data_IF_755622751497
#
_entry.id   IF_755622751497
#
_cell.length_a   1.000
_cell.length_b   1.000
_cell.length_c   1.000
_cell.angle_alpha   90.00
_cell.angle_beta   90.00
_cell.angle_gamma   90.00
#
_symmetry.space_group_name_H-M   'P 1'
#
loop_
_entity.id
_entity.type
_entity.pdbx_description
1 polymer ?
#
# COMPACT_ATOMS: atom_id res chain seq x y z
N UNK A 1 -21.16 -31.96 42.35
CA UNK A 1 -22.25 -32.47 42.28
C UNK A 1 -22.49 -32.40 40.56
N UNK A 2 -22.42 -33.32 39.89
CA UNK A 2 -23.56 -34.00 38.68
C UNK A 2 -23.35 -32.89 37.99
N UNK A 3 -22.29 -33.64 36.55
CA UNK A 3 -22.40 -34.90 35.99
C UNK A 3 -22.76 -35.06 34.45
N UNK A 4 -22.37 -36.19 33.64
CA UNK A 4 -23.24 -36.42 32.32
C UNK A 4 -23.23 -35.84 31.32
N UNK A 5 -22.92 -36.43 29.77
CA UNK A 5 -22.11 -37.80 29.93
C UNK A 5 -22.09 -37.24 28.24
N UNK A 6 -21.34 -38.06 27.11
CA UNK A 6 -21.21 -38.70 26.23
C UNK A 6 -21.94 -39.54 25.41
N UNK A 7 -22.78 -39.23 23.81
CA UNK A 7 -22.90 -40.41 23.51
C UNK A 7 -22.90 -40.61 21.63
N UNK A 8 -21.61 -41.38 21.59
CA UNK A 8 -21.10 -41.88 20.32
C UNK A 8 -22.43 -42.56 19.66
N UNK A 9 -22.86 -43.17 18.62
CA UNK A 9 -23.54 -43.94 18.02
C UNK A 9 -22.59 -44.35 16.82
N UNK A 10 -22.42 -45.35 16.82
CA UNK A 10 -21.88 -46.26 15.16
C UNK A 10 -22.80 -47.14 14.64
N UNK A 11 -22.89 -47.06 13.48
CA UNK A 11 -22.98 -48.77 12.72
C UNK A 11 -24.21 -48.67 11.89
N UNK A 12 -24.08 -48.78 10.06
CA UNK A 12 -24.97 -49.74 9.84
C UNK A 12 -24.48 -50.31 8.07
N UNK A 13 -23.98 -51.49 7.70
CA UNK A 13 -23.54 -52.24 7.45
C UNK A 13 -24.07 -52.72 5.95
N UNK A 14 -23.65 -52.96 4.62
CA UNK A 14 -23.61 -54.04 3.78
C UNK A 14 -24.67 -54.16 2.88
N UNK A 15 -24.87 -54.52 1.87
CA UNK A 15 -25.35 -55.34 0.95
C UNK A 15 -25.10 -54.86 -1.08
N UNK A 16 -23.98 -56.50 -0.85
CA UNK A 16 -24.02 -56.23 -2.27
C UNK A 16 -24.75 -57.49 -2.97
N UNK A 17 -25.07 -56.93 -4.67
CA UNK A 17 -25.24 -57.75 -5.29
C UNK A 17 -24.34 -58.23 -6.74
N UNK A 18 -23.87 -59.80 -7.11
CA UNK A 18 -23.27 -59.82 -8.23
C UNK A 18 -24.29 -59.82 -9.24
N UNK A 19 -23.65 -59.71 -10.58
CA UNK A 19 -24.50 -60.25 -11.72
C UNK A 19 -23.50 -59.82 -13.02
N UNK A 20 -22.91 -60.99 -13.82
CA UNK A 20 -22.85 -61.63 -14.60
C UNK A 20 -22.06 -61.08 -16.04
N UNK A 21 -21.10 -61.45 -16.50
CA UNK A 21 -20.05 -61.38 -17.46
C UNK A 21 -21.47 -61.97 -19.03
N UNK A 22 -20.80 -60.73 -20.10
CA UNK A 22 -20.41 -61.06 -21.23
C UNK A 22 -19.71 -60.35 -22.06
N UNK A 23 -18.98 -61.40 -22.45
CA UNK A 23 -17.81 -60.41 -23.93
C UNK A 23 -18.22 -60.18 -24.90
N UNK A 24 -17.78 -59.14 -25.84
CA UNK A 24 -18.08 -59.04 -27.17
C UNK A 24 -16.58 -58.56 -27.11
N UNK A 25 -15.51 -58.87 -27.93
CA UNK A 25 -14.33 -58.05 -28.46
C UNK A 25 -14.50 -57.89 -29.58
N UNK A 26 -14.55 -55.96 -29.81
CA UNK A 26 -14.72 -55.24 -30.83
C UNK A 26 -13.06 -54.45 -30.80
N UNK A 27 -12.47 -55.11 -32.09
CA UNK A 27 -11.07 -54.39 -32.63
C UNK A 27 -11.34 -52.98 -33.06
N UNK A 28 -10.78 -51.97 -32.26
CA UNK A 28 -10.95 -50.81 -32.11
C UNK A 28 -9.69 -49.82 -32.20
N UNK A 29 -9.39 -49.30 -33.47
CA UNK A 29 -8.30 -48.53 -33.84
C UNK A 29 -7.64 -47.71 -33.02
N UNK A 30 -6.59 -47.50 -32.16
CA UNK A 30 -6.14 -47.02 -31.61
C UNK A 30 -5.89 -45.33 -32.13
N UNK A 31 -6.91 -44.92 -32.22
CA UNK A 31 -6.73 -42.88 -32.02
C UNK A 31 -5.92 -42.38 -30.83
N UNK A 32 -4.75 -42.25 -31.45
CA UNK A 32 -4.03 -41.07 -30.52
C UNK A 32 -4.83 -40.08 -29.97
N UNK A 33 -5.37 -39.97 -28.62
CA UNK A 33 -5.81 -39.10 -27.71
C UNK A 33 -4.76 -38.29 -27.59
N UNK A 34 -4.66 -37.32 -28.49
CA UNK A 34 -4.41 -35.91 -27.72
C UNK A 34 -4.72 -35.73 -26.43
N UNK A 35 -3.71 -35.59 -25.93
CA UNK A 35 -4.11 -35.15 -24.24
C UNK A 35 -4.17 -33.52 -24.69
N UNK A 36 -4.90 -32.99 -24.19
CA UNK A 36 -5.13 -31.84 -24.85
C UNK A 36 -4.88 -31.18 -22.84
N UNK A 37 -3.19 -30.98 -22.95
CA UNK A 37 -2.88 -30.42 -22.38
C UNK A 37 -3.82 -28.65 -21.63
N UNK A 38 -4.10 -28.90 -20.34
CA UNK A 38 -4.63 -27.50 -19.84
C UNK A 38 -3.73 -26.88 -19.69
N UNK A 39 -2.97 -26.08 -20.91
CA UNK A 39 -2.15 -25.03 -20.76
C UNK A 39 -2.82 -23.92 -19.81
N UNK A 40 -2.89 -24.26 -18.89
CA UNK A 40 -3.37 -23.01 -17.82
C UNK A 40 -3.04 -21.47 -18.67
N UNK A 41 -3.86 -20.84 -19.48
CA UNK A 41 -3.36 -19.53 -19.82
C UNK A 41 -2.38 -18.55 -19.24
N UNK A 42 -1.21 -18.56 -19.54
CA UNK A 42 -0.65 -17.67 -18.32
C UNK A 42 -0.78 -16.04 -18.20
N UNK A 43 -1.68 -16.14 -16.62
CA UNK A 43 -2.33 -14.90 -16.37
C UNK A 43 -1.01 -13.91 -16.12
N UNK A 44 -1.44 -12.47 -16.72
CA UNK A 44 -0.69 -11.38 -16.27
C UNK A 44 -0.30 -11.34 -14.78
N UNK A 45 0.80 -10.97 -14.45
CA UNK A 45 1.27 -10.60 -12.95
C UNK A 45 1.74 -9.28 -12.63
N UNK A 46 0.50 -8.49 -11.99
CA UNK A 46 0.86 -7.23 -11.63
C UNK A 46 1.67 -6.63 -10.67
N UNK A 47 1.69 -5.35 -10.75
CA UNK A 47 2.79 -4.93 -9.34
C UNK A 47 2.29 -3.48 -9.13
N UNK A 48 2.20 -2.86 -7.99
CA UNK A 48 1.50 -1.91 -7.57
C UNK A 48 2.46 -0.76 -8.30
N UNK A 49 2.45 0.32 -8.71
CA UNK A 49 2.90 1.46 -9.24
C UNK A 49 3.06 2.35 -8.70
N UNK A 50 1.50 2.54 -8.22
CA UNK A 50 1.16 3.71 -7.54
C UNK A 50 0.07 2.94 -6.14
N UNK A 51 0.04 3.25 -5.38
CA UNK A 51 -1.11 2.78 -3.99
C UNK A 51 -0.47 4.01 -2.90
N UNK A 52 -2.11 4.33 -2.14
CA UNK A 52 -2.10 4.83 -1.11
C UNK A 52 -3.19 4.57 -0.03
N UNK A 53 -2.55 4.55 1.25
CA UNK A 53 -3.81 4.11 2.31
C UNK A 53 -4.54 5.32 2.74
N UNK A 54 -5.69 4.48 3.10
CA UNK A 54 -6.97 4.85 3.57
C UNK A 54 -7.36 5.44 4.68
N UNK A 55 -7.47 6.23 5.16
CA UNK A 55 -8.50 6.46 6.52
C UNK A 55 -9.90 6.54 6.85
N UNK A 56 -10.22 6.59 7.54
CA UNK A 56 -12.19 7.12 8.20
C UNK A 56 -12.10 8.62 7.98
N UNK A 57 -13.07 9.09 7.82
CA UNK A 57 -12.92 10.81 7.72
C UNK A 57 -13.60 11.36 9.05
N UNK A 58 -12.69 12.23 9.65
CA UNK A 58 -13.00 12.78 10.89
C UNK A 58 -14.12 14.27 10.50
N UNK A 59 -14.93 14.77 11.49
CA UNK A 59 -15.64 15.80 11.42
C UNK A 59 -14.60 17.09 11.11
N UNK A 60 -13.58 17.63 10.31
CA UNK A 60 -12.00 18.41 10.47
C UNK A 60 -12.30 18.05 8.59
N UNK A 61 -12.50 16.58 7.86
CA UNK A 61 -12.71 16.27 6.60
C UNK A 61 -14.23 16.26 6.06
N UNK A 62 -14.62 17.61 5.89
CA UNK A 62 -15.92 17.99 5.39
C UNK A 62 -16.27 17.21 3.89
N UNK A 63 -15.09 17.12 2.87
CA UNK A 63 -15.72 16.72 1.59
C UNK A 63 -16.05 15.10 1.80
N UNK A 64 -14.72 14.45 2.77
CA UNK A 64 -15.28 13.35 3.06
C UNK A 64 -16.52 12.48 3.88
N UNK A 65 -16.34 13.78 4.77
CA UNK A 65 -17.98 13.03 5.66
C UNK A 65 -18.98 13.48 4.87
N UNK A 66 -19.06 14.55 4.43
CA UNK A 66 -20.15 14.75 3.35
C UNK A 66 -20.44 13.68 2.10
N UNK A 67 -19.84 13.77 1.48
CA UNK A 67 -19.54 12.63 0.52
C UNK A 67 -19.66 13.85 -0.43
N UNK A 68 -20.48 12.57 -1.71
CA UNK A 68 -20.60 13.38 -3.46
C UNK A 68 -21.59 12.81 -3.63
N UNK A 69 -22.48 13.80 -4.66
CA UNK A 69 -23.54 13.08 -5.36
C UNK A 69 -23.39 14.14 -6.72
N UNK A 70 -23.68 13.24 -8.00
CA UNK A 70 -23.51 14.02 -9.36
C UNK A 70 -22.07 14.28 -9.18
N UNK A 71 -21.14 14.02 -9.25
CA UNK A 71 -19.56 14.77 -9.19
C UNK A 71 -18.60 13.71 -9.39
N UNK A 72 -17.30 14.16 -10.12
CA UNK A 72 -16.58 13.79 -10.59
C UNK A 72 -15.40 14.22 -9.89
N UNK A 73 -14.42 13.25 -9.84
CA UNK A 73 -13.42 13.50 -9.36
C UNK A 73 -12.08 13.23 -10.22
N UNK A 74 -11.00 13.96 -9.83
CA UNK A 74 -10.22 13.58 -11.51
C UNK A 74 -8.60 14.04 -10.30
N UNK A 75 -7.54 12.80 -10.93
CA UNK A 75 -6.48 12.76 -9.94
C UNK A 75 -5.65 12.67 -11.34
N UNK A 76 -4.23 13.53 -11.18
CA UNK A 76 -3.47 13.53 -11.80
C UNK A 76 -1.53 12.44 -11.03
N UNK A 77 -1.44 11.57 -10.59
CA UNK A 77 -0.81 10.52 -10.36
C UNK A 77 0.50 9.81 -10.65
N UNK A 78 1.46 10.43 -10.37
CA UNK A 78 2.75 9.69 -10.82
C UNK A 78 3.03 8.36 -10.61
N UNK A 79 3.39 7.20 -11.34
CA UNK A 79 3.60 6.48 -11.61
C UNK A 79 5.02 5.61 -11.25
N UNK A 80 5.49 5.33 -10.10
CA UNK A 80 6.67 5.05 -10.12
C UNK A 80 7.47 4.18 -11.46
N UNK A 81 6.44 2.81 -11.73
CA UNK A 81 6.68 1.92 -12.50
C UNK A 81 5.72 2.49 -13.89
N UNK A 82 6.44 2.48 -15.06
CA UNK A 82 5.34 2.15 -16.38
C UNK A 82 5.12 0.85 -16.69
N UNK A 83 4.13 0.90 -17.79
CA UNK A 83 3.55 -0.22 -18.49
C UNK A 83 4.73 -0.69 -19.80
N UNK A 84 5.91 0.29 -20.17
CA UNK A 84 6.70 -0.32 -21.22
C UNK A 84 7.39 -1.39 -21.05
N UNK A 85 7.22 -2.79 -21.79
CA UNK A 85 8.14 -3.35 -21.03
C UNK A 85 9.57 -3.87 -21.23
N UNK A 86 10.35 -4.03 -20.20
CA UNK A 86 11.65 -3.88 -20.24
C UNK A 86 12.82 -4.65 -21.14
N UNK A 87 13.45 -4.30 -21.77
CA UNK A 87 14.31 -5.44 -23.09
C UNK A 87 14.33 -7.19 -21.97
N UNK A 88 14.08 -8.08 -22.61
CA UNK A 88 13.82 -9.02 -21.81
C UNK A 88 12.72 -9.49 -21.39
N UNK A 89 11.55 -9.09 -21.29
CA UNK A 89 10.22 -9.11 -20.78
C UNK A 89 10.02 -10.50 -21.76
N UNK A 90 8.98 -10.81 -21.04
CA UNK A 90 8.53 -12.19 -21.95
C UNK A 90 7.17 -12.29 -22.97
N UNK A 91 6.93 -13.00 -23.80
CA UNK A 91 5.90 -12.55 -24.66
C UNK A 91 4.52 -11.92 -24.33
N UNK A 92 4.10 -12.15 -23.56
CA UNK A 92 2.79 -12.07 -22.66
C UNK A 92 3.06 -10.61 -22.11
N UNK A 93 3.42 -10.38 -21.35
CA UNK A 93 4.22 -8.86 -20.83
C UNK A 93 4.18 -8.45 -21.77
N UNK A 94 5.42 -8.52 -23.25
CA UNK A 94 5.09 -7.17 -24.04
C UNK A 94 3.72 -6.94 -24.98
N UNK A 95 2.83 -7.98 -24.92
CA UNK A 95 1.95 -8.12 -25.59
C UNK A 95 0.78 -7.00 -25.25
N UNK A 96 0.56 -6.79 -23.97
CA UNK A 96 -0.12 -6.32 -22.86
C UNK A 96 0.21 -5.28 -22.23
N UNK A 97 0.65 -3.80 -23.05
CA UNK A 97 0.98 -2.97 -21.54
C UNK A 97 -0.17 -2.38 -21.38
N UNK A 98 -0.55 -2.76 -20.20
CA UNK A 98 -1.73 -2.02 -19.34
C UNK A 98 -1.54 -1.69 -17.90
N UNK A 99 -2.72 -0.61 -17.41
CA UNK A 99 -3.00 -0.38 -16.32
C UNK A 99 -4.45 -1.19 -15.49
N UNK A 100 -4.45 -1.42 -14.19
CA UNK A 100 -5.68 -1.53 -13.46
C UNK A 100 -5.59 -0.97 -12.38
N UNK A 101 -7.35 -0.73 -11.95
CA UNK A 101 -7.19 0.70 -10.66
C UNK A 101 -8.17 0.15 -10.11
N UNK A 102 -7.08 0.07 -8.85
CA UNK A 102 -7.87 -0.47 -6.92
C UNK A 102 -8.93 0.32 -6.37
N UNK A 103 -10.10 0.46 -6.18
CA UNK A 103 -10.53 1.01 -5.59
C UNK A 103 -11.47 0.36 -4.30
N UNK A 104 -11.15 1.03 -3.07
CA UNK A 104 -11.34 0.64 -1.61
C UNK A 104 -12.48 1.33 -0.52
N UNK A 105 -13.68 1.08 -0.22
CA UNK A 105 -14.27 1.42 0.98
C UNK A 105 -14.02 0.86 2.37
N UNK A 106 -12.92 0.75 2.50
CA UNK A 106 -12.69 0.06 3.91
C UNK A 106 -13.44 0.69 5.48
N UNK A 107 -13.55 2.41 5.18
CA UNK A 107 -14.33 2.83 6.06
C UNK A 107 -15.75 3.57 6.40
N UNK A 108 -16.10 3.26 4.74
CA UNK A 108 -18.07 3.56 4.53
C UNK A 108 -18.37 2.77 4.97
N UNK A 109 -19.53 3.40 5.47
CA UNK A 109 -20.71 2.63 6.29
C UNK A 109 -22.09 1.94 5.13
N UNK A 110 -21.95 2.55 3.97
CA UNK A 110 -22.69 2.15 2.88
C UNK A 110 -21.88 1.81 1.07
N UNK A 111 -22.73 1.21 0.45
CA UNK A 111 -22.16 0.90 -1.07
C UNK A 111 -22.07 1.75 -1.84
N UNK A 112 -21.43 2.17 -2.08
CA UNK A 112 -20.87 3.13 -3.77
C UNK A 112 -20.99 2.92 -4.82
N UNK A 113 -21.77 3.53 -5.71
CA UNK A 113 -21.56 3.65 -7.45
C UNK A 113 -20.51 4.16 -7.80
N UNK A 114 -19.60 3.97 -7.98
CA UNK A 114 -18.20 4.76 -8.97
C UNK A 114 -18.20 4.04 -10.13
N UNK A 115 -18.34 4.96 -11.03
CA UNK A 115 -18.35 4.85 -12.77
C UNK A 115 -19.05 6.12 -12.96
N UNK A 116 -19.21 6.36 -14.50
CA UNK A 116 -17.51 6.02 -15.41
C UNK A 116 -16.68 6.20 -14.83
N UNK A 117 -15.51 5.30 -15.22
CA UNK A 117 -14.64 5.36 -14.83
C UNK A 117 -13.23 5.92 -15.99
N UNK A 118 -12.24 6.73 -15.97
CA UNK A 118 -11.33 6.72 -17.16
C UNK A 118 -9.98 6.58 -16.67
N UNK A 119 -8.91 6.22 -17.78
CA UNK A 119 -8.00 6.31 -17.43
C UNK A 119 -7.10 7.26 -18.38
N UNK A 120 -5.95 8.31 -18.42
CA UNK A 120 -5.74 9.01 -19.39
C UNK A 120 -7.07 9.22 -20.45
N UNK A 121 -8.13 9.74 -20.43
CA UNK A 121 -9.69 9.35 -21.19
C UNK A 121 -9.77 8.04 -21.90
N UNK A 122 -9.50 6.78 -21.95
CA UNK A 122 -9.73 5.54 -22.57
C UNK A 122 -10.56 4.93 -21.19
N UNK A 123 -12.06 4.50 -21.31
CA UNK A 123 -12.99 3.68 -20.64
C UNK A 123 -11.95 2.68 -20.13
N UNK A 124 -12.49 2.70 -18.34
CA UNK A 124 -12.33 1.88 -17.66
C UNK A 124 -13.61 0.93 -17.35
N UNK A 125 -13.34 -0.64 -17.08
CA UNK A 125 -13.98 -0.97 -17.25
C UNK A 125 -14.37 -1.92 -15.62
N UNK A 126 -15.24 -2.79 -15.64
CA UNK A 126 -15.07 -3.61 -14.12
C UNK A 126 -16.31 -4.99 -14.96
N UNK A 127 -15.76 -6.13 -15.18
CA UNK A 127 -15.84 -7.09 -15.51
C UNK A 127 -16.86 -6.82 -16.96
N UNK A 128 -16.31 -5.81 -18.17
CA UNK A 128 -17.24 -5.32 -18.85
C UNK A 128 -18.20 -4.15 -18.58
N UNK A 129 -18.70 -4.45 -17.66
CA UNK A 129 -19.67 -2.96 -16.86
C UNK A 129 -18.43 -1.47 -17.28
N UNK A 130 -19.04 -0.50 -17.23
CA UNK A 130 -19.35 0.51 -16.93
C UNK A 130 -18.90 1.30 -15.67
N UNK A 131 -19.58 1.02 -14.95
CA UNK A 131 -19.51 1.33 -13.62
C UNK A 131 -20.03 0.12 -11.96
N UNK A 132 -19.48 0.41 -11.45
CA UNK A 132 -19.19 -0.70 -10.04
C UNK A 132 -19.71 -0.26 -8.60
N UNK A 133 -20.65 -1.32 -8.24
CA UNK A 133 -20.57 -1.33 -6.48
C UNK A 133 -20.04 -1.53 -5.68
N UNK A 134 -18.98 -0.75 -5.16
CA UNK A 134 -18.50 -1.28 -3.96
C UNK A 134 -18.68 -1.10 -2.59
N UNK A 135 -18.79 -2.23 -2.32
CA UNK A 135 -19.46 -2.28 -0.82
C UNK A 135 -18.75 -1.84 0.06
N UNK A 136 -19.62 -1.32 1.39
CA UNK A 136 -18.55 -1.07 2.64
C UNK A 136 -17.92 -1.87 2.91
N UNK A 137 -16.60 -1.47 3.21
CA UNK A 137 -15.50 -2.70 3.68
C UNK A 137 -14.80 -2.88 2.62
N UNK A 138 -15.16 -3.23 1.17
CA UNK A 138 -14.87 -3.83 0.07
C UNK A 138 -13.76 -3.49 -0.85
N UNK A 139 -13.42 -4.13 -1.40
CA UNK A 139 -12.03 -3.62 -2.56
C UNK A 139 -12.52 -4.27 -3.51
N UNK A 140 -12.49 -3.47 -4.70
CA UNK A 140 -12.73 -3.98 -6.19
C UNK A 140 -11.58 -3.47 -7.53
N UNK A 141 -11.52 -4.31 -8.21
CA UNK A 141 -10.60 -3.85 -9.23
C UNK A 141 -10.77 -4.01 -11.11
N UNK A 142 -10.57 -3.23 -11.45
CA UNK A 142 -11.06 -2.69 -13.00
C UNK A 142 -10.72 -4.03 -13.85
N UNK A 143 -10.69 -4.31 -14.84
CA UNK A 143 -10.34 -4.85 -15.80
C UNK A 143 -9.33 -4.06 -16.48
N UNK A 144 -8.17 -4.35 -17.04
CA UNK A 144 -7.07 -4.21 -17.83
C UNK A 144 -7.13 -3.30 -18.71
N UNK A 145 -6.73 -1.93 -18.57
CA UNK A 145 -6.59 -1.01 -19.51
C UNK A 145 -5.51 -0.54 -20.48
N UNK A 146 -5.53 -0.78 -22.19
CA UNK A 146 -4.82 -1.02 -22.55
C UNK A 146 -3.43 0.82 -22.59
N UNK A 147 -2.82 0.80 -21.99
CA UNK A 147 -1.81 2.28 -22.33
C UNK A 147 -0.27 1.65 -22.44
N UNK A 148 0.17 2.32 -23.19
CA UNK A 148 1.66 2.62 -23.06
C UNK A 148 2.32 3.64 -21.95
N UNK A 149 2.98 3.06 -21.35
CA UNK A 149 2.89 4.55 -20.12
C UNK A 149 5.24 4.34 -19.75
N UNK A 150 5.87 4.99 -19.85
CA UNK A 150 7.00 5.06 -19.51
C UNK A 150 7.21 4.56 -18.10
N UNK A 151 8.15 4.42 -16.97
CA UNK A 151 8.17 4.57 -15.60
C UNK A 151 8.55 6.18 -15.34
N UNK A 152 7.84 6.58 -14.44
CA UNK A 152 7.79 8.23 -13.77
C UNK A 152 6.53 8.53 -14.80
N UNK A 153 5.79 8.14 -15.30
CA UNK A 153 4.83 8.52 -15.86
C UNK A 153 3.98 9.40 -15.25
N UNK A 154 3.19 10.39 -15.55
CA UNK A 154 1.59 10.68 -14.88
C UNK A 154 0.18 9.99 -15.40
N UNK A 155 -0.53 9.52 -14.60
CA UNK A 155 -1.70 9.09 -15.06
C UNK A 155 -2.86 10.13 -14.34
N UNK A 156 -3.22 10.50 -15.39
CA UNK A 156 -4.92 11.15 -15.13
C UNK A 156 -5.96 10.12 -15.02
N UNK A 157 -6.86 9.73 -13.67
CA UNK A 157 -7.78 9.25 -13.55
C UNK A 157 -8.92 10.19 -13.38
N UNK A 158 -10.02 9.93 -14.10
CA UNK A 158 -11.45 10.52 -13.75
C UNK A 158 -12.56 9.39 -13.41
N UNK A 159 -13.24 9.82 -12.15
CA UNK A 159 -14.47 8.72 -11.60
C UNK A 159 -15.35 9.76 -11.79
N UNK A 160 -16.20 9.48 -11.85
CA UNK A 160 -17.66 10.02 -11.74
C UNK A 160 -18.62 9.07 -10.52
N UNK A 161 -19.16 10.02 -10.03
CA UNK A 161 -20.28 9.33 -8.60
C UNK A 161 -21.27 9.99 -8.63
N UNK A 162 -22.11 9.35 -8.65
CA UNK A 162 -23.87 9.47 -9.69
C UNK A 162 -24.58 9.62 -8.37
N UNK A 163 -25.02 8.81 -7.45
CA UNK A 163 -25.24 8.72 -6.21
C UNK A 163 -24.90 9.53 -5.56
N UNK A 164 -25.67 9.97 -4.26
CA UNK A 164 -25.21 10.32 -2.77
C UNK A 164 -24.44 8.57 -2.25
N UNK A 165 -23.16 9.13 -2.08
CA UNK A 165 -22.20 8.67 -1.12
C UNK A 165 -21.96 8.52 0.27
N UNK A 166 -22.57 9.15 1.15
CA UNK A 166 -22.13 9.62 2.03
C UNK A 166 -21.06 9.67 3.07
N UNK A 167 -20.29 9.24 3.88
CA UNK A 167 -18.88 9.21 4.45
C UNK A 167 -18.11 8.27 3.38
N UNK A 168 -16.80 8.90 2.94
CA UNK A 168 -15.87 8.09 2.14
C UNK A 168 -14.72 7.43 2.80
N UNK A 169 -13.94 6.52 2.24
CA UNK A 169 -12.48 6.25 3.03
C UNK A 169 -11.66 7.00 1.85
N UNK A 170 -10.71 7.79 2.47
CA UNK A 170 -9.70 8.63 1.36
C UNK A 170 -8.83 8.38 2.45
N UNK A 171 -7.67 9.61 1.22
CA UNK A 171 -6.32 9.69 1.89
C UNK A 171 -6.14 11.72 1.95
N UNK A 172 -6.04 11.56 3.10
CA UNK A 172 -6.17 13.12 3.19
C UNK A 172 -4.78 14.19 2.03
N UNK A 173 -3.81 13.85 2.17
CA UNK A 173 -2.81 14.14 0.79
C UNK A 173 -1.67 13.82 0.51
N UNK A 174 -1.89 13.18 -0.54
CA UNK A 174 -0.72 12.55 -1.81
C UNK A 174 -0.20 13.51 -2.45
N UNK A 175 0.03 14.56 -1.95
CA UNK A 175 1.15 15.91 -2.73
C UNK A 175 0.86 15.71 -4.19
N UNK A 176 -0.26 15.09 -4.81
CA UNK A 176 -0.88 15.24 -6.35
C UNK A 176 -2.06 16.35 -6.70
N UNK A 177 -2.12 16.89 -7.95
CA UNK A 177 -2.93 17.59 -7.95
C UNK A 177 -4.22 16.53 -8.05
N UNK A 178 -5.21 17.03 -7.80
CA UNK A 178 -6.78 16.68 -7.63
C UNK A 178 -7.98 17.84 -8.09
N UNK A 179 -8.81 17.19 -8.51
CA UNK A 179 -10.41 17.86 -7.95
C UNK A 179 -11.06 17.05 -8.06
N UNK A 180 -12.23 18.22 -7.61
CA UNK A 180 -14.02 17.84 -6.63
C UNK A 180 -14.95 18.59 -7.88
N UNK A 181 -15.38 18.24 -8.87
CA UNK A 181 -15.75 18.87 -9.92
C UNK A 181 -14.23 19.98 -10.53
N UNK A 182 -14.78 21.00 -10.75
CA UNK A 182 -13.65 22.37 -10.72
C UNK A 182 -13.07 23.02 -9.70
N UNK A 183 -12.98 22.11 -8.40
CA UNK A 183 -12.42 22.84 -7.07
C UNK A 183 -10.81 21.90 -6.98
N UNK A 184 -9.80 22.62 -6.76
CA UNK A 184 -8.60 21.64 -6.92
C UNK A 184 -9.04 21.12 -4.60
N UNK A 185 -7.98 19.17 -5.45
CA UNK A 185 -7.86 18.81 -3.85
C UNK A 185 -6.60 18.36 -3.79
N UNK A 186 -5.77 18.25 -2.80
CA UNK A 186 -4.83 16.72 -2.49
C UNK A 186 -5.49 15.64 -2.31
N UNK A 187 -6.75 15.73 -1.58
CA UNK A 187 -7.00 14.49 -0.94
C UNK A 187 -7.36 13.55 -2.61
N UNK A 188 -7.61 11.98 -1.84
CA UNK A 188 -7.73 11.02 -2.76
C UNK A 188 -8.93 10.30 -2.19
N UNK A 189 -10.30 9.76 -2.31
CA UNK A 189 -11.47 9.24 -2.24
C UNK A 189 -11.38 8.14 -3.05
N UNK A 190 -11.32 6.75 -1.92
CA UNK A 190 -11.85 5.33 -2.84
C UNK A 190 -10.74 4.73 -3.92
N UNK A 191 -9.98 5.53 -4.43
CA UNK A 191 -8.60 5.17 -5.49
C UNK A 191 -7.58 5.06 -3.94
N UNK A 192 -7.06 3.49 -4.56
CA UNK A 192 -6.10 2.66 -3.32
C UNK A 192 -4.80 2.52 -4.07
N UNK A 193 -4.76 2.07 -5.55
CA UNK A 193 -3.85 1.71 -5.83
C UNK A 193 -3.81 1.69 -7.93
N UNK A 194 -3.02 1.97 -8.04
CA UNK A 194 -3.06 1.58 -9.84
C UNK A 194 -1.45 0.49 -10.13
N UNK A 195 -2.02 -0.85 -10.39
CA UNK A 195 -0.89 -1.47 -10.72
C UNK A 195 -0.72 -1.69 -12.41
N UNK A 196 0.50 -2.16 -12.99
CA UNK A 196 0.66 -2.25 -14.36
C UNK A 196 1.37 -3.82 -14.14
N UNK A 197 2.06 -4.60 -15.23
CA UNK A 197 2.27 -5.59 -15.37
C UNK A 197 3.65 -5.49 -15.04
N UNK A 198 3.79 -6.89 -14.18
CA UNK A 198 4.77 -7.32 -12.97
C UNK A 198 6.53 -6.81 -13.68
N UNK A 199 6.67 -7.41 -14.67
CA UNK A 199 8.15 -7.57 -15.76
C UNK A 199 9.24 -7.81 -14.76
N UNK A 200 8.92 -9.10 -14.22
CA UNK A 200 9.89 -9.32 -13.12
C UNK A 200 10.53 -8.20 -12.09
N UNK A 201 9.79 -7.15 -12.00
CA UNK A 201 9.79 -6.23 -10.88
C UNK A 201 8.83 -6.57 -9.55
N UNK A 202 9.64 -6.32 -8.23
CA UNK A 202 8.79 -6.67 -6.88
C UNK A 202 8.37 -5.20 -6.55
N UNK A 203 7.41 -5.62 -5.49
CA UNK A 203 7.01 -3.94 -5.10
C UNK A 203 7.99 -3.56 -3.77
N UNK A 204 8.07 -2.33 -3.47
CA UNK A 204 8.49 -2.65 -2.53
C UNK A 204 7.30 -1.15 -1.50
N UNK A 205 6.96 -1.70 -0.67
CA UNK A 205 6.23 -0.65 -0.07
C UNK A 205 6.70 -0.56 1.43
N UNK A 206 6.08 1.17 1.38
CA UNK A 206 6.64 1.69 2.67
C UNK A 206 5.65 2.61 3.14
N UNK A 207 5.73 1.63 4.69
CA UNK A 207 4.94 1.47 5.33
C UNK A 207 5.31 2.61 6.41
N UNK A 208 4.71 4.06 6.65
CA UNK A 208 5.54 5.34 7.16
C UNK A 208 4.03 6.38 7.80
N UNK A 209 5.27 7.08 8.13
CA UNK A 209 4.04 8.54 8.41
C UNK A 209 3.65 9.90 7.17
N UNK A 210 4.22 10.88 8.26
CA UNK A 210 4.48 12.37 6.84
C UNK A 210 5.40 12.80 6.32
N UNK A 211 6.55 12.12 7.27
CA UNK A 211 7.27 12.34 6.35
C UNK A 211 7.56 11.02 5.19
N UNK A 212 6.91 9.87 5.20
CA UNK A 212 6.89 9.14 3.90
C UNK A 212 5.56 9.83 2.98
N UNK A 213 4.64 10.16 3.88
CA UNK A 213 3.66 10.63 3.31
C UNK A 213 3.91 12.28 2.10
N UNK A 214 5.12 12.78 2.58
CA UNK A 214 6.12 14.25 1.93
C UNK A 214 5.44 15.15 2.41
N UNK A 215 5.41 15.55 3.81
CA UNK A 215 5.51 16.98 4.47
C UNK A 215 6.48 17.30 4.50
N UNK A 216 6.84 18.75 3.92
CA UNK A 216 8.26 19.86 4.05
C UNK A 216 8.54 19.54 2.16
N UNK A 217 7.78 18.69 1.43
CA UNK A 217 7.99 18.83 -0.05
C UNK A 217 6.91 19.14 -0.81
N UNK A 218 7.34 19.89 -2.20
CA UNK A 218 6.39 20.57 -2.58
C UNK A 218 5.55 19.66 -3.29
N UNK A 219 4.13 19.94 -3.76
CA UNK A 219 3.26 19.37 -4.21
C UNK A 219 3.59 19.44 -5.71
N UNK A 220 3.25 18.05 -6.14
CA UNK A 220 3.44 17.32 -7.99
C UNK A 220 5.01 17.79 -8.04
N UNK A 221 5.63 17.75 -7.48
CA UNK A 221 7.16 18.08 -7.50
C UNK A 221 7.39 16.49 -7.75
N UNK A 222 7.00 15.38 -6.92
CA UNK A 222 7.74 14.37 -6.99
C UNK A 222 8.82 14.10 -5.87
N UNK A 223 8.85 15.07 -5.28
CA UNK A 223 10.56 14.74 -4.45
C UNK A 223 10.17 14.10 -3.08
N UNK A 224 9.53 13.88 -3.18
CA UNK A 224 9.19 12.64 -1.38
C UNK A 224 10.35 11.79 -1.30
N UNK A 225 10.71 11.48 -0.46
CA UNK A 225 12.01 10.24 -0.66
C UNK A 225 11.81 8.86 -1.28
N UNK A 226 10.75 8.68 -1.13
CA UNK A 226 10.04 7.00 -1.99
C UNK A 226 10.01 7.35 -3.54
N UNK A 227 9.67 8.98 -4.16
CA UNK A 227 9.80 8.82 -5.47
C UNK A 227 11.54 9.39 -5.73
N UNK A 228 12.18 9.68 -5.03
CA UNK A 228 13.27 10.03 -5.38
C UNK A 228 14.56 8.81 -5.03
N UNK A 229 13.59 7.79 -4.33
CA UNK A 229 14.56 6.30 -4.32
C UNK A 229 14.22 5.58 -5.26
N UNK A 230 13.07 5.49 -6.22
CA UNK A 230 12.62 4.91 -7.14
C UNK A 230 12.79 5.28 -8.23
N UNK A 231 13.64 6.11 -8.64
CA UNK A 231 14.41 6.98 -9.62
C UNK A 231 15.67 6.99 -9.77
N UNK A 232 16.35 6.20 -8.96
CA UNK A 232 17.67 5.30 -8.61
C UNK A 232 18.13 4.26 -9.18
N UNK A 233 17.13 3.17 -9.81
CA UNK A 233 17.36 1.96 -9.62
C UNK A 233 17.44 1.73 -11.11
N UNK A 234 18.60 1.23 -12.00
CA UNK A 234 17.93 1.09 -13.45
C UNK A 234 17.20 -0.20 -13.77
N UNK A 235 16.71 -1.20 -12.93
CA UNK A 235 15.15 -1.32 -12.56
C UNK A 235 14.49 -0.96 -11.62
N UNK A 236 14.09 0.16 -11.88
CA UNK A 236 12.90 0.96 -10.95
C UNK A 236 12.01 -0.52 -10.85
N UNK A 237 12.36 -0.58 -9.03
CA UNK A 237 11.29 -1.29 -8.21
C UNK A 237 9.75 -0.42 -8.54
N UNK A 238 8.70 -1.30 -8.65
CA UNK A 238 7.98 -0.41 -8.53
C UNK A 238 7.43 0.20 -7.07
N UNK A 239 6.87 1.09 -6.40
CA UNK A 239 7.18 1.98 -5.27
C UNK A 239 5.49 2.33 -4.65
N UNK A 240 5.28 1.68 -3.86
CA UNK A 240 3.87 2.27 -3.24
C UNK A 240 4.40 2.78 -1.78
N UNK A 241 3.96 4.41 -2.27
CA UNK A 241 4.08 5.26 -0.68
C UNK A 241 2.73 4.65 0.90
N UNK A 242 2.74 4.08 1.03
CA UNK A 242 2.25 3.90 1.84
C UNK A 242 1.96 4.87 3.58
N UNK A 243 2.50 6.43 3.09
CA UNK A 243 2.48 7.16 4.82
C UNK A 243 1.39 7.64 5.26
N UNK A 244 0.81 7.73 6.05
CA UNK A 244 -0.02 8.68 6.76
C UNK A 244 0.47 10.02 7.47
N UNK A 245 0.40 11.25 7.13
CA UNK A 245 0.73 12.36 8.60
C UNK A 245 -0.01 12.11 9.87
N UNK A 246 0.90 11.99 10.92
CA UNK A 246 0.65 11.83 12.27
C UNK A 246 0.61 10.31 12.30
N UNK A 247 0.79 9.32 11.74
CA UNK A 247 0.75 7.94 12.30
C UNK A 247 1.77 7.42 13.05
N UNK A 248 1.24 6.50 13.80
CA UNK A 248 1.82 5.38 14.76
C UNK A 248 2.02 4.31 14.51
N UNK A 249 2.99 3.11 15.06
CA UNK A 249 2.82 2.41 15.02
C UNK A 249 2.07 1.46 16.36
N UNK A 250 1.67 1.83 16.71
CA UNK A 250 1.09 1.30 18.28
C UNK A 250 -0.09 1.11 18.05
N UNK A 251 -0.86 3.06 17.98
CA UNK A 251 -2.12 3.39 17.92
C UNK A 251 -2.94 3.63 17.05
N UNK A 252 -4.18 3.09 17.20
CA UNK A 252 -4.58 4.08 16.12
C UNK A 252 -5.16 4.92 16.45
N UNK A 253 -5.93 5.80 15.99
CA UNK A 253 -6.32 7.28 15.96
C UNK A 253 -7.30 7.51 14.92
N UNK A 254 -8.36 8.23 15.18
CA UNK A 254 -9.51 8.45 14.14
C UNK A 254 -9.20 9.86 13.29
N UNK A 255 -8.01 10.55 13.80
CA UNK A 255 -7.84 11.37 12.60
C UNK A 255 -6.29 11.03 12.07
N UNK A 256 -5.44 10.62 12.77
CA UNK A 256 -4.26 9.86 11.57
C UNK A 256 -4.08 8.14 11.76
N UNK A 257 -5.30 8.29 11.19
CA UNK A 257 -5.69 6.50 11.20
C UNK A 257 -5.12 5.35 11.72
N UNK A 258 -5.77 4.24 11.42
CA UNK A 258 -5.28 3.11 12.17
C UNK A 258 -3.28 3.54 12.57
N UNK A 259 -3.23 2.39 13.31
CA UNK A 259 -1.45 1.91 13.49
C UNK A 259 -1.41 1.78 12.60
N UNK A 260 0.25 1.46 12.18
CA UNK A 260 1.06 0.87 11.35
C UNK A 260 0.60 -0.88 11.51
N UNK A 261 0.94 -1.10 12.73
CA UNK A 261 0.08 -2.37 12.78
C UNK A 261 -0.97 -2.82 12.49
N UNK A 262 -2.03 -2.19 12.95
CA UNK A 262 -3.75 -2.34 12.26
C UNK A 262 -4.12 -2.56 11.07
N UNK A 263 -2.98 -1.74 10.35
CA UNK A 263 -3.34 -1.12 9.33
C UNK A 263 -2.35 -2.73 8.27
N UNK A 264 -1.34 -3.21 8.88
CA UNK A 264 -0.88 -4.18 7.75
C UNK A 264 -1.27 -4.90 6.79
N UNK A 265 -2.41 -5.81 7.26
CA UNK A 265 -2.61 -6.95 6.00
C UNK A 265 -3.21 -6.04 5.26
N UNK A 266 -3.79 -4.66 5.28
CA UNK A 266 -4.76 -3.83 4.80
C UNK A 266 -3.89 -3.63 3.34
N UNK A 267 -2.82 -3.03 3.66
CA UNK A 267 -2.32 -1.55 3.13
C UNK A 267 -0.87 -2.17 2.53
N UNK A 268 -0.62 -3.22 3.61
CA UNK A 268 1.01 -3.53 2.34
C UNK A 268 0.90 -4.95 2.11
N UNK A 269 -0.10 -6.09 2.41
CA UNK A 269 0.17 -7.02 2.53
C UNK A 269 -0.99 -7.54 1.11
N UNK A 270 -1.83 -6.39 1.04
CA UNK A 270 -2.93 -6.34 0.04
C UNK A 270 -2.49 -6.21 -1.10
N UNK A 271 -0.96 -5.55 -1.49
CA UNK A 271 -0.57 -5.12 -2.61
C UNK A 271 0.66 -6.27 -3.70
N UNK A 272 -0.35 -6.09 -4.94
CA UNK A 272 0.39 -7.24 -5.72
C UNK A 272 1.97 -7.07 -6.05
N UNK A 273 2.25 -8.71 -6.08
CA UNK A 273 4.05 -8.48 -6.30
C UNK A 273 4.73 -7.64 -5.25
N UNK A 274 4.20 -7.93 -4.23
CA UNK A 274 5.19 -7.27 -2.97
C UNK A 274 5.99 -8.01 -2.81
N UNK A 275 7.29 -7.99 -2.27
CA UNK A 275 9.14 -8.27 -1.93
C UNK A 275 9.93 -7.77 -1.08
N UNK A 276 9.52 -6.25 -0.53
CA UNK A 276 10.14 -5.62 0.00
C UNK A 276 9.11 -4.32 1.51
N UNK A 277 9.44 -5.15 2.10
CA UNK A 277 9.18 -3.46 3.37
C UNK A 277 9.84 -2.99 3.76
N UNK A 278 9.29 -1.37 3.73
CA UNK A 278 10.50 -0.36 4.14
C UNK A 278 9.25 0.13 4.96
N UNK A 279 9.64 0.31 7.19
CA UNK A 279 9.00 0.71 7.69
C UNK A 279 9.40 1.83 8.50
N UNK A 280 9.06 2.94 8.79
CA UNK A 280 9.57 4.43 8.91
C UNK A 280 8.44 4.95 9.86
N UNK A 281 7.85 4.50 11.02
CA UNK A 281 7.50 5.27 11.96
C UNK A 281 8.12 4.82 13.04
N UNK A 282 7.43 6.17 14.35
CA UNK A 282 7.60 5.50 15.54
C UNK A 282 8.16 7.35 16.39
N UNK A 283 8.07 7.96 15.43
CA UNK A 283 7.88 9.48 15.79
C UNK A 283 6.75 10.09 16.43
N UNK A 284 5.57 9.55 15.79
CA UNK A 284 4.67 10.16 16.26
C UNK A 284 3.99 9.30 17.71
N UNK A 285 4.28 7.84 17.67
CA UNK A 285 4.22 7.27 19.25
C UNK A 285 4.90 7.97 20.51
N UNK A 286 6.39 8.43 20.09
CA UNK A 286 6.94 9.29 21.18
C UNK A 286 6.56 10.85 21.13
N UNK A 287 6.56 11.53 20.64
CA UNK A 287 5.73 12.77 20.00
C UNK A 287 4.50 13.37 20.51
N UNK A 288 3.61 12.30 20.06
CA UNK A 288 1.90 13.00 20.56
C UNK A 288 1.63 12.37 21.36
N UNK A 289 0.73 13.01 22.38
CA UNK A 289 -0.06 12.75 23.37
C UNK A 289 -1.19 11.14 23.06
N UNK A 290 -0.96 10.20 23.59
CA UNK A 290 -0.53 9.47 25.29
C UNK A 290 0.61 9.13 24.59
N UNK A 291 2.03 9.70 24.77
CA UNK A 291 3.52 9.91 24.05
C UNK A 291 3.99 8.38 24.80
N UNK A 292 4.75 7.80 24.29
CA UNK A 292 5.18 6.13 24.36
C UNK A 292 6.70 6.65 24.90
N UNK A 293 6.67 6.17 26.12
CA UNK A 293 7.79 6.64 26.51
C UNK A 293 8.75 5.79 27.35
N UNK A 294 8.69 3.99 27.10
CA UNK A 294 8.71 2.46 26.68
C UNK A 294 9.64 2.27 25.83
N UNK A 295 10.53 2.79 25.24
CA UNK A 295 11.51 2.30 23.94
C UNK A 295 11.00 0.85 23.73
N UNK A 296 11.04 -0.07 25.10
CA UNK A 296 10.43 -1.77 24.57
C UNK A 296 9.56 -2.04 23.79
N UNK A 297 8.46 -0.65 24.14
CA UNK A 297 7.26 -0.98 23.45
C UNK A 297 7.43 -0.70 21.80
N UNK A 298 8.01 -0.01 21.46
CA UNK A 298 8.24 0.41 19.80
C UNK A 298 8.70 -0.44 19.48
N UNK A 299 9.58 -1.22 19.50
CA UNK A 299 10.81 -1.99 19.78
C UNK A 299 9.89 -3.50 19.44
N UNK A 300 9.16 -3.90 20.10
CA UNK A 300 7.98 -4.99 20.46
C UNK A 300 7.27 -4.81 18.56
N UNK A 301 6.77 -3.78 18.95
CA UNK A 301 5.83 -3.95 17.41
C UNK A 301 6.87 -3.43 16.29
N UNK A 302 7.77 -3.13 16.08
CA UNK A 302 8.12 -3.28 14.81
C UNK A 302 8.99 -4.95 14.90
N UNK A 303 9.22 -5.44 15.79
CA UNK A 303 9.51 -6.87 15.69
C UNK A 303 8.02 -7.88 15.03
N UNK A 304 6.85 -7.41 16.07
CA UNK A 304 5.46 -8.09 15.08
C UNK A 304 5.69 -7.57 13.16
N UNK A 305 6.00 -6.66 13.36
CA UNK A 305 5.89 -6.26 11.68
C UNK A 305 6.86 -7.04 11.02
N UNK A 306 8.23 -7.21 11.65
CA UNK A 306 8.97 -8.56 10.83
C UNK A 306 8.68 -9.56 10.67
N UNK A 307 7.88 -10.04 11.84
CA UNK A 307 7.58 -11.55 12.20
C UNK A 307 6.65 -11.85 10.80
N UNK A 308 5.50 -10.77 11.06
CA UNK A 308 4.19 -11.01 10.00
C UNK A 308 4.99 -10.87 8.70
N UNK A 309 5.90 -9.98 7.78
CA UNK A 309 6.37 -10.05 6.97
C UNK A 309 6.92 -10.87 6.37
N UNK A 310 7.61 -11.48 7.20
CA UNK A 310 8.65 -12.84 6.74
C UNK A 310 8.27 -14.06 6.82
N UNK A 311 6.50 -14.16 7.62
CA UNK A 311 5.19 -15.14 7.18
C UNK A 311 5.33 -14.71 5.47
N UNK A 312 5.37 -13.68 5.06
CA UNK A 312 5.17 -13.44 3.64
C UNK A 312 6.41 -13.37 3.01
N UNK A 313 7.18 -14.38 3.28
CA UNK A 313 8.76 -14.40 2.40
C UNK A 313 9.65 -12.65 1.96
N UNK A 314 8.71 -11.52 2.85
CA UNK A 314 9.38 -10.11 2.27
C UNK A 314 10.70 -9.69 3.41
N UNK A 315 11.56 -9.48 2.58
CA UNK A 315 12.38 -8.33 2.86
C UNK A 315 12.31 -7.15 3.80
N UNK A 316 12.48 -6.82 5.04
CA UNK A 316 12.06 -6.15 5.91
C UNK A 316 13.16 -5.30 5.90
N UNK A 317 13.06 -3.87 5.80
CA UNK A 317 13.83 -2.51 5.49
C UNK A 317 13.35 -1.78 6.96
N UNK A 318 13.83 -1.67 8.06
CA UNK A 318 13.73 -0.77 9.32
C UNK A 318 14.59 0.42 9.12
N UNK A 319 13.98 1.49 9.38
CA UNK A 319 14.45 2.69 9.41
C UNK A 319 14.38 3.32 11.02
N UNK A 320 15.82 3.88 11.43
CA UNK A 320 15.99 4.67 12.34
C UNK A 320 14.84 5.79 12.18
N UNK A 321 14.65 6.49 13.74
CA UNK A 321 13.39 7.39 14.24
C UNK A 321 14.50 9.03 13.78
N UNK A 322 14.01 9.65 13.27
CA UNK A 322 14.86 10.93 13.38
C UNK A 322 14.67 12.25 13.91
N UNK A 323 15.53 13.16 14.03
CA UNK A 323 15.81 13.90 14.67
C UNK A 323 14.46 15.01 15.02
N UNK A 324 14.35 15.49 15.50
CA UNK A 324 13.22 16.52 16.21
C UNK A 324 12.96 17.33 16.83
N UNK A 325 14.18 17.99 16.89
CA UNK A 325 14.53 19.28 18.43
C UNK A 325 14.27 20.47 17.23
N UNK A 326 13.60 21.14 17.74
CA UNK A 326 13.04 22.31 16.93
C UNK A 326 11.40 22.38 16.65
N UNK A 327 10.97 20.80 16.90
CA UNK A 327 9.41 20.59 16.90
C UNK A 327 8.32 20.97 18.09
N UNK A 328 7.48 21.34 18.09
CA UNK A 328 6.88 22.27 19.42
C UNK A 328 6.84 21.04 20.41
N UNK A 329 6.67 19.85 20.08
CA UNK A 329 6.57 18.71 21.23
C UNK A 329 7.75 18.33 21.71
N UNK A 330 9.27 18.21 21.45
CA UNK A 330 10.46 18.17 21.66
C UNK A 330 10.12 18.37 23.31
N UNK A 331 11.11 17.48 23.69
CA UNK A 331 11.47 17.29 24.83
C UNK A 331 12.69 16.26 25.09
N UNK A 332 14.26 16.88 25.81
CA UNK A 332 14.81 15.91 26.13
C UNK A 332 14.76 14.69 26.11
N UNK A 333 13.56 14.51 27.30
CA UNK A 333 13.45 12.96 27.97
C UNK A 333 12.39 12.17 26.26
N UNK A 334 11.75 13.03 25.21
CA UNK A 334 11.21 12.55 24.28
C UNK A 334 12.52 11.74 23.74
N UNK A 335 13.28 12.85 23.21
CA UNK A 335 14.46 12.11 22.46
C UNK A 335 14.99 11.28 23.22
N UNK A 336 15.74 11.29 24.05
CA UNK A 336 16.50 9.67 25.18
C UNK A 336 15.36 8.87 24.61
N UNK A 337 14.04 8.05 24.51
CA UNK A 337 13.37 7.28 23.95
C UNK A 337 13.69 7.13 22.68
N UNK A 338 13.97 8.55 21.91
CA UNK A 338 13.89 7.98 20.22
C UNK A 338 15.39 7.44 20.41
N UNK A 339 16.79 7.69 21.07
CA UNK A 339 17.96 7.52 20.92
C UNK A 339 17.99 6.17 21.49
N UNK A 340 17.20 5.95 22.34
CA UNK A 340 17.62 4.38 23.10
C UNK A 340 16.55 3.17 22.21
N UNK A 341 15.65 3.61 21.34
CA UNK A 341 15.00 3.27 20.17
C UNK A 341 16.29 2.76 18.99
N UNK A 342 16.77 3.80 18.61
CA UNK A 342 17.89 4.01 17.45
C UNK A 342 19.07 3.36 17.80
N UNK A 343 19.52 2.98 19.17
CA UNK A 343 20.59 2.50 19.87
C UNK A 343 20.01 1.01 19.46
N UNK A 344 19.17 0.32 19.84
CA UNK A 344 18.82 -0.95 19.64
C UNK A 344 18.99 -1.37 17.94
N UNK A 345 18.03 -0.68 17.30
CA UNK A 345 17.82 -0.90 16.03
C UNK A 345 20.02 -0.59 14.83
N UNK A 346 20.43 0.20 15.73
CA UNK A 346 21.60 -0.26 14.79
C UNK A 346 22.79 -1.40 15.40
N UNK A 347 21.93 -2.33 16.46
CA UNK A 347 22.61 -3.64 16.50
C UNK A 347 22.48 -4.54 15.39
N UNK A 348 21.41 -4.28 14.53
CA UNK A 348 21.28 -4.85 12.92
C UNK A 348 20.72 -6.23 13.57
N UNK A 349 19.78 -6.35 14.22
CA UNK A 349 19.57 -7.69 14.57
C UNK A 349 17.81 -7.75 14.59
N UNK A 350 17.18 -6.74 14.10
CA UNK A 350 15.81 -6.78 14.30
C UNK A 350 15.19 -6.89 12.75
N UNK A 351 15.91 -5.84 11.84
CA UNK A 351 15.61 -5.81 10.78
C UNK A 351 16.46 -6.88 9.52
N UNK A 352 16.14 -7.36 8.64
CA UNK A 352 17.12 -7.56 7.36
C UNK A 352 18.03 -6.53 6.91
N UNK A 353 17.62 -5.19 6.91
CA UNK A 353 18.88 -3.79 7.02
C UNK A 353 17.97 -3.13 7.32
N UNK A 354 18.99 -1.69 7.74
CA UNK A 354 18.63 -0.80 8.45
C UNK A 354 18.79 0.42 7.58
N UNK A 355 17.78 1.10 7.10
CA UNK A 355 17.59 2.46 6.77
C UNK A 355 18.60 3.64 7.82
N UNK A 356 19.62 3.91 8.49
CA UNK A 356 19.65 5.23 9.43
C UNK A 356 19.31 6.35 8.54
N UNK A 357 18.39 6.47 8.69
CA UNK A 357 17.84 8.17 8.73
C UNK A 357 18.18 9.14 9.40
N UNK A 358 18.11 8.70 11.00
CA UNK A 358 18.86 9.55 11.60
C UNK A 358 20.22 10.19 11.82
N UNK A 359 21.16 9.33 10.97
CA UNK A 359 22.54 9.26 10.17
C UNK A 359 22.46 10.20 9.22
N UNK A 360 21.33 10.26 8.13
CA UNK A 360 21.51 10.72 7.13
C UNK A 360 21.11 12.26 7.33
N UNK A 361 20.21 12.65 8.38
CA UNK A 361 19.50 13.49 8.82
C UNK A 361 19.83 14.62 9.52
N UNK A 362 20.55 14.02 10.88
CA UNK A 362 20.92 14.97 11.98
C UNK A 362 21.79 15.92 11.58
N UNK A 363 22.16 17.19 12.64
CA UNK A 363 23.18 18.27 12.26
C UNK A 363 24.53 17.80 13.18
N UNK A 364 25.53 17.41 11.97
CA UNK A 364 26.72 16.70 12.85
C UNK A 364 26.82 17.97 14.42
N UNK A 365 26.67 19.19 14.51
CA UNK A 365 26.57 19.99 15.68
C UNK A 365 25.62 19.40 17.12
N UNK A 366 24.86 19.16 16.64
CA UNK A 366 23.67 19.06 17.33
C UNK A 366 22.98 17.85 16.97
N UNK A 367 23.13 16.75 17.41
CA UNK A 367 22.48 15.25 16.68
C UNK A 367 21.19 15.18 16.81
N UNK A 368 20.43 15.93 18.08
CA UNK A 368 19.09 15.81 18.48
C UNK A 368 18.41 16.96 17.26
N UNK A 369 18.79 17.57 16.56
CA UNK A 369 18.21 18.46 15.25
C UNK A 369 18.74 17.79 14.02
N UNK A 370 17.44 18.68 12.66
CA UNK A 370 18.00 17.94 11.93
C UNK A 370 18.81 19.19 11.33
N UNK A 371 19.70 19.11 10.20
CA UNK A 371 20.53 19.52 9.47
C UNK A 371 19.60 20.93 8.76
N UNK A 372 20.40 22.38 9.09
CA UNK A 372 19.55 22.78 8.63
C UNK A 372 18.96 23.65 7.47
N UNK A 373 19.47 22.80 5.93
CA UNK A 373 19.80 22.59 4.73
C UNK A 373 18.28 21.74 4.41
N UNK A 374 18.10 20.38 5.34
CA UNK A 374 17.66 19.14 5.70
C UNK A 374 15.72 19.73 5.77
N UNK A 375 16.13 20.96 6.86
CA UNK A 375 14.74 21.40 7.35
C UNK A 375 13.20 21.93 6.85
N UNK A 376 12.29 21.68 6.84
CA UNK A 376 11.32 22.50 6.27
C UNK A 376 10.74 23.54 7.06
N UNK A 377 11.31 24.09 8.22
CA UNK A 377 11.32 25.23 8.89
C UNK A 377 10.78 24.66 10.14
N UNK A 378 10.28 23.14 10.39
CA UNK A 378 9.34 22.90 11.93
C UNK A 378 9.90 22.34 12.82
N UNK A 379 11.33 21.76 12.18
CA UNK A 379 12.23 21.46 13.52
C UNK A 379 11.76 19.22 13.38
N UNK A 380 11.25 18.96 12.67
CA UNK A 380 10.27 17.58 12.14
C UNK A 380 10.94 17.25 10.80
N UNK A 381 10.13 17.83 9.98
CA UNK A 381 9.80 17.40 8.53
C UNK A 381 10.71 17.80 7.88
N UNK A 382 12.02 16.94 6.93
CA UNK A 382 12.62 17.22 6.18
C UNK A 382 12.20 17.81 4.91
N UNK A 383 12.75 18.46 4.17
CA UNK A 383 12.32 19.36 2.70
C UNK A 383 13.24 18.70 1.78
N UNK A 384 12.59 18.64 0.42
CA UNK A 384 13.16 17.71 -0.57
C UNK A 384 14.63 17.57 -0.82
N UNK A 385 15.37 18.28 0.08
CA UNK A 385 16.96 17.64 -0.07
C UNK A 385 16.90 17.41 0.89
N UNK A 386 16.64 17.11 2.15
CA UNK A 386 16.32 15.97 3.16
C UNK A 386 15.83 14.69 3.05
N UNK A 387 14.57 15.16 2.17
CA UNK A 387 14.14 14.00 1.39
C UNK A 387 14.98 13.33 0.61
N UNK A 388 15.57 13.89 -0.16
CA UNK A 388 17.06 13.03 -1.02
C UNK A 388 17.54 12.66 0.06
N UNK A 389 18.16 12.92 1.00
CA UNK A 389 19.05 12.31 1.97
C UNK A 389 18.73 11.36 2.15
N UNK A 390 17.39 11.10 2.65
CA UNK A 390 17.18 9.75 3.00
C UNK A 390 17.09 8.71 1.56
N UNK A 391 16.74 9.05 0.75
CA UNK A 391 16.61 8.38 -0.38
C UNK A 391 18.06 7.85 -0.63
N UNK A 392 18.96 8.53 -0.31
CA UNK A 392 20.21 8.22 -1.02
C UNK A 392 21.23 7.34 0.69
N UNK A 393 20.82 6.88 1.38
CA UNK A 393 20.78 6.03 2.59
C UNK A 393 20.46 4.75 2.43
N UNK A 394 18.98 4.41 1.83
CA UNK A 394 18.46 3.00 1.72
C UNK A 394 19.45 2.41 0.12
#
# INVERSE_FOLDING_TARGET
MSGVSRRSILGGTAGGVLGGVVGSSVSGTSSAGATAGNATAARLRWAASWATAQTAPTAADADATSGFTDTTLRYKLRLSAGTTPPAGADALTRARPAVRLRFANPFGAAPVVVGPVTANAKPVLFGGAKDVVLAAGATVVSDPVGLILPDGADLVVSMYLPGPTGPLSFHRNVHATGSIGDRATNSVFLLTGIDVPATGRQVVAVLGDSITEGVGTPDNANLRWPDQDAARFRRRPAVANLGISGNRVLLDDGRFGPGGQSRFDRDVLGLPNLGTLVTFLGINDIQQPPSQTDPARILQAYQQLVHRAHDHDLEVIGATIGPFKGWIRYTDALDRVRNDVNAVLRQGRLFDRLLDVDAALRDPADHARLRPDFNSGDGLHPNAAGAKAIALAL
#
